data_IF_134962103603
#
_entry.id   IF_134962103603
#
_cell.length_a   1.000
_cell.length_b   1.000
_cell.length_c   1.000
_cell.angle_alpha   90.00
_cell.angle_beta   90.00
_cell.angle_gamma   90.00
#
_symmetry.space_group_name_H-M   'P 1'
#
loop_
_entity.id
_entity.type
_entity.pdbx_description
1 polymer ?
#
# COMPACT_ATOMS: atom_id res chain seq x y z
N UNK A 1 12.40 -5.23 -11.28
CA UNK A 1 11.01 -4.98 -11.36
C UNK A 1 10.23 -6.34 -10.42
N UNK A 2 10.72 -7.90 -10.39
CA UNK A 2 10.03 -8.50 -10.24
C UNK A 2 10.25 -8.96 -8.42
N UNK A 3 11.40 -8.42 -8.31
CA UNK A 3 11.79 -8.61 -6.39
C UNK A 3 10.93 -7.24 -5.65
N UNK A 4 10.22 -6.31 -6.48
CA UNK A 4 9.40 -4.86 -6.29
C UNK A 4 8.08 -5.77 -6.20
N UNK A 5 7.63 -6.54 -7.36
CA UNK A 5 6.46 -7.35 -6.72
C UNK A 5 6.03 -7.96 -5.67
N UNK A 6 7.70 -9.18 -5.54
CA UNK A 6 7.17 -9.95 -4.33
C UNK A 6 6.89 -8.96 -2.45
N UNK A 7 7.81 -8.45 -2.91
CA UNK A 7 7.61 -6.94 -1.56
C UNK A 7 5.88 -6.48 -1.62
N UNK A 8 5.61 -6.11 -2.31
CA UNK A 8 4.17 -5.32 -2.21
C UNK A 8 3.12 -6.21 -2.40
N UNK A 9 3.69 -8.03 -2.76
CA UNK A 9 2.70 -9.14 -2.00
C UNK A 9 2.81 -9.40 -0.81
N UNK A 10 4.13 -9.29 -0.47
CA UNK A 10 4.40 -9.69 1.12
C UNK A 10 3.56 -8.48 1.94
N UNK A 11 3.43 -6.90 1.40
CA UNK A 11 3.22 -5.91 2.04
C UNK A 11 1.58 -6.01 1.95
N UNK A 12 1.02 -6.26 0.86
CA UNK A 12 -0.37 -6.95 0.95
C UNK A 12 -0.80 -8.15 1.92
N UNK A 13 -0.26 -8.97 2.87
CA UNK A 13 -0.40 -9.97 3.32
C UNK A 13 -0.32 -9.32 4.40
N UNK A 14 0.90 -8.86 4.24
CA UNK A 14 1.32 -8.43 6.28
C UNK A 14 0.24 -7.38 6.89
N UNK A 15 -0.31 -6.31 5.98
CA UNK A 15 -1.20 -5.20 6.34
C UNK A 15 -2.31 -5.55 6.15
N UNK A 16 -2.86 -6.84 5.66
CA UNK A 16 -4.33 -6.87 5.84
C UNK A 16 -5.03 -5.73 4.30
N UNK A 17 -4.28 -5.82 3.52
CA UNK A 17 -4.30 -4.76 2.39
C UNK A 17 -5.52 -5.58 1.43
N UNK A 18 -7.02 -4.81 1.04
CA UNK A 18 -7.51 -5.58 0.05
C UNK A 18 -6.77 -5.05 -1.34
N UNK A 19 -6.40 -3.99 -1.60
CA UNK A 19 -6.21 -3.38 -2.60
C UNK A 19 -4.77 -2.49 -2.68
N UNK A 20 -3.76 -3.00 -3.53
CA UNK A 20 -2.27 -1.75 -3.82
C UNK A 20 -2.22 -1.53 -4.98
N UNK A 21 -2.53 -0.66 -5.73
CA UNK A 21 -2.27 0.03 -6.72
C UNK A 21 -1.26 1.17 -6.87
N UNK A 22 -0.03 1.00 -7.77
CA UNK A 22 1.39 1.45 -7.75
C UNK A 22 1.14 2.36 -9.80
N UNK A 23 0.57 3.34 -9.27
CA UNK A 23 0.65 4.22 -10.88
C UNK A 23 1.23 5.13 -11.00
N UNK A 24 2.22 6.31 -11.22
CA UNK A 24 3.04 4.88 -11.92
C UNK A 24 4.18 4.18 -10.86
N UNK A 25 4.28 2.60 -11.94
CA UNK A 25 5.13 2.04 -11.74
C UNK A 25 6.23 2.15 -12.89
N UNK A 26 7.65 2.44 -11.89
CA UNK A 26 8.03 3.29 -13.39
C UNK A 26 9.92 2.37 -13.00
N UNK A 27 10.92 3.08 -13.52
CA UNK A 27 12.19 2.92 -14.08
C UNK A 27 12.89 4.37 -14.12
N UNK A 28 14.02 4.87 -13.02
CA UNK A 28 14.36 5.81 -13.07
C UNK A 28 15.53 6.07 -14.45
N UNK A 29 15.90 7.17 -14.70
CA UNK A 29 17.76 7.04 -16.05
C UNK A 29 18.60 5.91 -15.40
N UNK A 30 18.89 5.49 -13.64
CA UNK A 30 19.92 4.95 -13.40
C UNK A 30 19.22 3.56 -13.01
N UNK A 31 18.81 2.92 -13.93
CA UNK A 31 17.84 1.96 -13.83
C UNK A 31 17.46 1.44 -12.47
N UNK A 32 17.15 2.37 -11.65
CA UNK A 32 16.24 1.76 -10.62
C UNK A 32 14.44 1.61 -10.68
N UNK A 33 13.84 0.32 -9.99
CA UNK A 33 12.49 0.54 -9.94
C UNK A 33 12.10 0.70 -9.10
N UNK A 34 10.99 1.97 -8.75
CA UNK A 34 11.00 3.05 -8.00
C UNK A 34 8.59 2.82 -8.06
N UNK A 35 8.48 2.44 -6.99
CA UNK A 35 7.08 3.24 -7.06
C UNK A 35 6.71 4.49 -6.73
N UNK A 36 6.54 5.05 -7.59
CA UNK A 36 6.50 6.68 -7.60
C UNK A 36 5.31 7.28 -7.04
N UNK A 37 3.57 6.56 -7.15
CA UNK A 37 2.88 7.09 -6.39
C UNK A 37 1.71 5.60 -6.03
N UNK A 38 1.45 5.53 -5.15
CA UNK A 38 0.16 4.63 -4.67
C UNK A 38 -0.63 5.11 -3.60
N UNK A 39 -1.97 3.57 -4.25
CA UNK A 39 -3.40 3.80 -3.43
C UNK A 39 -3.44 2.17 -2.84
N UNK A 40 -3.32 2.65 -1.57
CA UNK A 40 -3.56 0.93 -0.40
C UNK A 40 -4.91 1.22 0.13
N UNK A 41 -5.71 0.01 0.05
CA UNK A 41 -6.95 -0.33 0.85
C UNK A 41 -6.43 -1.39 1.33
N UNK A 42 -7.23 -1.15 2.80
CA UNK A 42 -7.10 -2.33 3.57
C UNK A 42 -8.25 -2.74 4.37
N UNK A 43 -8.66 -3.79 4.67
CA UNK A 43 -9.70 -5.03 5.39
C UNK A 43 -9.97 -3.75 6.80
N UNK A 44 -11.18 -3.26 6.79
CA UNK A 44 -11.38 -2.62 8.18
C UNK A 44 -12.04 -3.48 8.83
N UNK A 45 -12.08 -5.48 9.32
CA UNK A 45 -12.15 -6.15 9.61
C UNK A 45 -11.14 -7.04 10.44
N UNK A 46 -9.91 -6.25 9.92
CA UNK A 46 -8.58 -6.24 10.19
C UNK A 46 -8.08 -5.27 11.30
N UNK A 47 -8.60 -4.15 11.06
CA UNK A 47 -8.47 -3.38 12.33
C UNK A 47 -7.67 -3.54 13.97
N UNK A 48 -8.60 -4.65 14.24
CA UNK A 48 -8.26 -5.12 15.78
C UNK A 48 -6.63 -5.65 15.83
N UNK A 49 -6.15 -6.12 14.69
CA UNK A 49 -5.04 -6.39 14.69
C UNK A 49 -3.71 -5.31 13.59
N UNK A 50 -4.40 -4.96 12.95
CA UNK A 50 -3.78 -3.74 12.18
C UNK A 50 -3.81 -2.31 12.86
N UNK A 51 -3.59 -2.30 13.97
CA UNK A 51 -4.04 -0.85 14.75
C UNK A 51 -2.84 0.29 14.50
N UNK A 52 -1.59 0.02 14.22
CA UNK A 52 -0.60 1.28 13.48
C UNK A 52 -1.16 1.54 12.63
N UNK A 53 -1.63 0.75 11.48
CA UNK A 53 -2.20 1.21 10.02
C UNK A 53 -3.44 2.27 10.30
N UNK A 54 -4.35 1.31 11.05
CA UNK A 54 -5.73 2.67 11.59
C UNK A 54 -5.33 3.75 12.30
N UNK A 55 -4.34 3.46 12.75
CA UNK A 55 -3.81 5.10 13.82
C UNK A 55 -3.51 5.96 12.81
N UNK A 56 -3.05 5.58 11.62
CA UNK A 56 -2.72 6.67 10.22
C UNK A 56 -4.21 7.26 9.80
N UNK A 57 -4.99 6.44 9.76
CA UNK A 57 -6.52 6.89 9.22
C UNK A 57 -6.54 8.28 9.56
N UNK A 58 -6.73 9.18 8.21
CA UNK A 58 -7.28 10.98 8.60
C UNK A 58 -8.85 10.71 8.46
N UNK A 59 -9.77 11.35 9.19
CA UNK A 59 -10.66 11.11 8.97
C UNK A 59 -11.88 12.60 8.22
N UNK A 60 -10.64 13.62 8.41
CA UNK A 60 -10.72 14.62 7.32
C UNK A 60 -11.27 14.30 5.83
N UNK A 61 -10.47 13.24 5.01
CA UNK A 61 -11.24 12.63 3.97
C UNK A 61 -12.01 11.50 3.70
N UNK A 62 -13.06 11.43 4.87
CA UNK A 62 -13.99 10.46 4.97
C UNK A 62 -15.91 11.75 4.75
N UNK A 63 -16.84 11.06 4.09
CA UNK A 63 -17.86 11.72 4.38
C UNK A 63 -18.45 11.42 5.47
N UNK A 64 -18.96 12.56 6.58
CA UNK A 64 -19.40 12.63 7.40
C UNK A 64 -21.15 11.58 7.74
#
# INVERSE_FOLDING_TARGET
AADQILKLYKLFLKYDCTQIEINPFGETPDKRVINFDAKLSFDDNAKFRQKPVFDMEDTAESDP
#
